data_IF_505906476246
#
_entry.id   IF_505906476246
#
_cell.length_a   1.000
_cell.length_b   1.000
_cell.length_c   1.000
_cell.angle_alpha   90.00
_cell.angle_beta   90.00
_cell.angle_gamma   90.00
#
_symmetry.space_group_name_H-M   'P 1'
#
loop_
_entity.id
_entity.type
_entity.pdbx_description
1 polymer ?
#
# COMPACT_ATOMS: atom_id res chain seq x y z
N UNK A 1 65.87 0.71 99.62
CA UNK A 1 66.08 1.80 98.73
C UNK A 1 64.49 2.19 97.65
N UNK A 2 64.02 3.35 97.57
CA UNK A 2 62.80 3.49 96.67
C UNK A 2 63.85 4.28 95.68
N UNK A 3 62.99 4.82 94.34
CA UNK A 3 62.43 5.21 94.14
C UNK A 3 61.47 5.47 93.00
N UNK A 4 60.71 6.57 93.69
CA UNK A 4 60.13 7.28 92.62
C UNK A 4 58.79 7.45 91.44
N UNK A 5 57.78 7.24 91.66
CA UNK A 5 56.54 7.02 90.83
C UNK A 5 56.51 7.87 89.54
N UNK A 6 56.70 7.67 88.17
CA UNK A 6 55.88 8.65 87.46
C UNK A 6 54.76 7.94 86.44
N UNK A 7 53.76 8.42 86.29
CA UNK A 7 52.48 7.61 85.88
C UNK A 7 52.66 7.73 83.90
N UNK A 8 52.34 7.59 83.22
CA UNK A 8 51.86 7.84 81.77
C UNK A 8 50.65 7.68 81.89
N UNK A 9 49.93 8.55 81.71
CA UNK A 9 48.77 8.82 80.43
C UNK A 9 48.33 7.71 79.73
N UNK A 10 46.69 7.40 79.86
CA UNK A 10 45.63 6.54 79.40
C UNK A 10 45.69 7.19 78.03
N UNK A 11 46.43 6.97 76.85
CA UNK A 11 45.96 7.37 75.25
C UNK A 11 44.26 6.31 75.07
N UNK A 12 43.35 6.80 75.03
CA UNK A 12 42.06 5.87 73.92
C UNK A 12 42.42 5.81 73.20
N UNK A 13 42.47 5.40 72.37
CA UNK A 13 41.91 4.53 71.01
C UNK A 13 40.34 4.59 70.44
N UNK A 14 39.88 5.68 70.12
CA UNK A 14 38.50 5.21 69.46
C UNK A 14 39.06 4.87 68.15
N UNK A 15 38.27 3.69 68.18
CA UNK A 15 38.72 2.72 66.78
C UNK A 15 37.10 3.07 66.23
N UNK A 16 37.15 3.86 64.83
CA UNK A 16 36.69 4.17 63.79
C UNK A 16 36.26 2.80 63.34
N UNK A 17 35.17 2.23 63.28
CA UNK A 17 34.47 1.62 62.37
C UNK A 17 33.71 1.96 61.07
N UNK A 18 34.55 2.14 59.95
CA UNK A 18 33.91 2.11 58.60
C UNK A 18 33.41 1.11 58.31
N UNK A 19 31.90 1.70 58.41
CA UNK A 19 30.71 0.90 57.68
C UNK A 19 30.54 1.11 56.33
N UNK A 20 31.27 0.37 55.66
CA UNK A 20 31.68 0.22 54.00
C UNK A 20 29.45 0.08 53.41
N UNK A 21 29.20 1.36 53.23
CA UNK A 21 27.94 1.34 52.41
C UNK A 21 28.24 0.71 50.90
N UNK A 22 27.67 -0.28 51.18
CA UNK A 22 27.62 -0.66 49.32
C UNK A 22 26.26 -0.27 48.86
N UNK A 23 26.54 0.83 47.86
CA UNK A 23 26.16 1.08 47.01
C UNK A 23 25.70 0.47 46.25
N UNK A 24 24.33 -0.22 46.00
CA UNK A 24 23.64 -1.13 45.04
C UNK A 24 23.34 -0.59 43.82
N UNK A 25 24.18 -0.33 43.00
CA UNK A 25 24.13 0.42 41.55
C UNK A 25 22.50 -0.13 40.89
N UNK A 26 21.17 0.09 40.82
CA UNK A 26 20.40 -0.09 40.03
C UNK A 26 20.62 0.80 38.57
N UNK A 27 21.04 -0.32 37.98
CA UNK A 27 20.77 0.10 36.63
C UNK A 27 19.24 0.30 36.08
N UNK A 28 18.95 1.75 35.78
CA UNK A 28 17.56 2.23 35.32
C UNK A 28 17.17 1.09 33.88
N UNK A 29 16.74 0.37 33.75
CA UNK A 29 15.82 -0.57 32.59
C UNK A 29 15.35 0.12 31.87
N UNK A 30 15.59 0.54 30.88
CA UNK A 30 15.05 1.62 29.62
C UNK A 30 14.02 0.27 29.06
N UNK A 31 12.74 0.89 29.21
CA UNK A 31 11.65 0.16 28.85
C UNK A 31 11.49 0.64 27.14
N UNK A 32 11.81 -0.73 26.16
CA UNK A 32 12.12 -0.79 25.26
C UNK A 32 10.31 -0.81 24.92
N UNK A 33 9.89 0.15 24.26
CA UNK A 33 8.33 0.41 23.72
C UNK A 33 8.75 -0.66 22.45
N UNK A 34 8.03 -2.17 23.08
CA UNK A 34 7.23 -2.87 21.80
C UNK A 34 6.66 -2.09 20.70
N UNK A 35 7.29 -1.53 19.57
CA UNK A 35 6.29 -0.90 18.57
C UNK A 35 5.35 -2.16 18.22
N UNK A 36 3.93 -2.44 18.58
CA UNK A 36 3.59 -3.03 18.29
C UNK A 36 3.27 -2.63 16.67
N UNK A 37 3.03 -3.67 15.60
CA UNK A 37 2.31 -3.31 14.45
C UNK A 37 1.16 -2.73 14.76
N UNK A 38 1.17 -1.24 14.27
CA UNK A 38 -0.28 -0.19 14.28
C UNK A 38 -1.35 -1.13 13.79
N UNK A 39 -2.14 -1.58 14.73
CA UNK A 39 -3.44 -2.52 14.53
C UNK A 39 -4.06 -1.16 13.02
N UNK A 40 -4.31 -2.16 11.80
CA UNK A 40 -4.65 -1.59 10.75
C UNK A 40 -6.20 -0.37 10.77
N UNK A 41 -5.85 0.45 11.36
CA UNK A 41 -7.15 1.41 11.37
C UNK A 41 -8.19 1.36 10.43
N UNK A 42 -9.72 0.74 10.50
CA UNK A 42 -10.52 0.71 10.19
C UNK A 42 -9.96 0.07 8.68
N UNK A 43 -10.40 -1.02 8.57
CA UNK A 43 -10.09 -1.98 7.19
C UNK A 43 -11.46 -1.70 6.68
N UNK A 44 -11.24 -1.92 5.30
CA UNK A 44 -12.73 -1.84 4.42
C UNK A 44 -12.09 -1.25 2.89
N UNK A 45 -13.16 -1.19 1.92
CA UNK A 45 -13.05 -1.19 0.96
C UNK A 45 -12.83 0.34 0.79
N UNK A 46 -11.79 0.99 0.16
CA UNK A 46 -11.67 2.88 0.07
C UNK A 46 -12.07 3.43 -1.46
N UNK A 47 -12.19 2.49 -2.69
CA UNK A 47 -12.56 2.97 -3.83
C UNK A 47 -14.23 3.35 -3.95
N UNK A 48 -14.43 4.66 -3.96
CA UNK A 48 -15.58 5.25 -4.47
C UNK A 48 -16.21 4.34 -5.70
N UNK A 49 -17.06 3.98 -5.71
CA UNK A 49 -17.75 3.78 -6.83
C UNK A 49 -17.07 2.19 -7.86
N UNK A 50 -16.90 1.51 -6.88
CA UNK A 50 -15.68 0.70 -7.47
C UNK A 50 -16.32 -0.76 -8.71
N UNK A 51 -17.35 -0.48 -9.35
CA UNK A 51 -18.09 -1.15 -9.87
C UNK A 51 -18.58 -0.48 -11.27
N UNK A 52 -18.17 0.96 -11.13
CA UNK A 52 -18.56 2.09 -11.81
C UNK A 52 -20.31 2.13 -12.07
N UNK A 53 -20.77 1.48 -11.56
CA UNK A 53 -22.50 1.99 -11.81
C UNK A 53 -23.04 3.33 -11.48
N UNK A 54 -22.10 4.13 -10.71
CA UNK A 54 -22.40 5.66 -10.67
C UNK A 54 -21.86 6.77 -11.54
N UNK A 55 -21.57 6.13 -12.59
CA UNK A 55 -20.59 7.08 -13.79
C UNK A 55 -19.14 7.07 -13.55
N UNK A 56 -18.99 8.47 -13.60
CA UNK A 56 -17.51 9.00 -13.56
C UNK A 56 -17.56 9.31 -11.72
N UNK A 57 -18.34 9.35 -11.44
CA UNK A 57 -18.15 9.73 -9.79
C UNK A 57 -17.40 9.22 -9.49
N UNK A 58 -16.17 10.14 -8.54
CA UNK A 58 -14.94 9.44 -7.66
C UNK A 58 -13.58 9.28 -8.95
N UNK A 59 -14.00 8.91 -10.04
CA UNK A 59 -13.22 8.89 -11.12
C UNK A 59 -12.54 9.90 -12.09
N UNK A 60 -11.35 10.33 -12.48
CA UNK A 60 -10.60 11.13 -13.00
C UNK A 60 -10.21 10.68 -14.09
N UNK A 61 -10.23 11.39 -15.14
CA UNK A 61 -9.37 10.90 -16.33
C UNK A 61 -9.81 10.60 -17.71
N UNK A 62 -10.23 9.65 -18.33
CA UNK A 62 -10.80 9.62 -19.70
C UNK A 62 -12.61 9.26 -19.17
N UNK A 63 -12.73 10.91 -19.23
CA UNK A 63 -14.43 10.94 -19.04
C UNK A 63 -15.51 10.53 -20.06
N UNK A 64 -14.78 9.60 -21.44
CA UNK A 64 -15.60 8.94 -22.22
C UNK A 64 -15.70 6.86 -21.44
N UNK A 65 -14.75 6.81 -20.57
CA UNK A 65 -14.17 5.56 -20.17
C UNK A 65 -15.64 4.54 -19.22
N UNK A 66 -16.46 5.65 -18.74
CA UNK A 66 -16.99 4.58 -17.85
C UNK A 66 -18.50 5.06 -18.68
N UNK A 67 -19.17 3.58 -19.20
CA UNK A 67 -20.66 3.90 -19.62
C UNK A 67 -20.97 2.61 -19.64
N UNK A 68 -22.36 2.93 -20.17
CA UNK A 68 -23.48 1.23 -20.57
C UNK A 68 -23.28 0.52 -21.63
N UNK A 69 -21.84 -0.03 -21.60
CA UNK A 69 -20.83 -0.78 -22.63
C UNK A 69 -22.10 -2.13 -23.64
N UNK A 70 -21.59 -2.29 -24.55
CA UNK A 70 -22.41 -3.33 -25.33
C UNK A 70 -21.40 -4.31 -25.92
N UNK A 71 -21.73 -5.72 -26.08
CA UNK A 71 -20.85 -5.96 -26.66
C UNK A 71 -19.39 -6.87 -26.67
N UNK A 72 -18.32 -6.58 -27.33
CA UNK A 72 -16.85 -7.32 -26.64
C UNK A 72 -16.71 -5.99 -25.17
N UNK A 73 -16.83 -5.00 -25.32
CA UNK A 73 -16.68 -3.95 -23.98
C UNK A 73 -17.88 -3.92 -22.89
N UNK A 74 -18.70 -5.13 -23.16
CA UNK A 74 -20.21 -5.36 -22.01
C UNK A 74 -19.08 -5.28 -20.61
N UNK A 75 -20.27 -4.60 -19.80
CA UNK A 75 -19.99 -4.96 -18.26
C UNK A 75 -19.86 -6.36 -17.51
N UNK A 76 -19.01 -6.85 -16.79
CA UNK A 76 -18.70 -7.93 -16.40
C UNK A 76 -20.11 -8.26 -15.51
N UNK A 77 -20.53 -7.32 -14.71
CA UNK A 77 -21.69 -7.05 -13.74
C UNK A 77 -22.23 -5.93 -14.01
N UNK A 78 -23.32 -5.61 -13.55
CA UNK A 78 -23.98 -4.29 -13.35
C UNK A 78 -24.48 -4.20 -14.48
N UNK A 79 -24.39 -2.71 -15.07
CA UNK A 79 -25.10 -1.93 -16.40
C UNK A 79 -23.39 -1.01 -16.50
N UNK A 80 -22.23 -0.91 -15.86
CA UNK A 80 -21.64 -0.17 -16.55
C UNK A 80 -19.91 -0.72 -16.30
N UNK A 81 -19.20 -0.90 -17.25
CA UNK A 81 -17.57 -0.94 -17.35
C UNK A 81 -17.20 0.41 -17.27
N UNK A 82 -15.53 0.10 -17.02
CA UNK A 82 -14.91 1.37 -17.72
C UNK A 82 -13.99 0.32 -19.30
N UNK A 83 -13.76 1.38 -20.26
CA UNK A 83 -12.85 0.75 -21.58
C UNK A 83 -12.24 1.70 -21.55
N UNK A 84 -11.05 1.50 -21.76
CA UNK A 84 -10.15 2.36 -21.90
C UNK A 84 -9.25 1.38 -23.48
N UNK A 85 -8.34 2.64 -24.35
CA UNK A 85 -8.06 1.77 -25.95
C UNK A 85 -9.42 2.00 -26.89
N UNK A 86 -8.95 0.91 -27.57
CA UNK A 86 -9.66 0.51 -28.98
C UNK A 86 -9.97 0.86 -29.74
N UNK A 87 -8.76 2.71 -30.08
CA UNK A 87 -8.69 3.57 -30.72
C UNK A 87 -8.26 3.44 -32.40
N UNK A 88 -7.35 2.04 -32.09
CA UNK A 88 -6.62 1.78 -33.66
C UNK A 88 -6.12 3.03 -34.11
N UNK A 89 -5.15 3.92 -33.27
CA UNK A 89 -4.59 5.17 -32.78
C UNK A 89 -3.69 5.34 -32.54
N UNK A 90 -2.53 5.95 -31.99
CA UNK A 90 -1.78 5.65 -30.99
C UNK A 90 -2.51 7.20 -29.90
N UNK A 91 -2.79 6.52 -28.83
CA UNK A 91 -3.48 7.25 -27.69
C UNK A 91 -3.28 6.96 -26.40
N UNK A 92 -2.97 7.65 -25.42
CA UNK A 92 -2.84 7.71 -24.36
C UNK A 92 -3.62 7.91 -23.59
N UNK A 93 -4.62 7.21 -22.14
CA UNK A 93 -5.94 6.69 -21.72
C UNK A 93 -5.62 7.02 -20.12
N UNK A 94 -5.70 7.58 -19.18
CA UNK A 94 -5.90 7.62 -17.78
C UNK A 94 -7.41 7.48 -16.99
N UNK A 95 -7.57 6.52 -16.21
CA UNK A 95 -8.81 6.32 -15.85
C UNK A 95 -7.82 6.31 -14.07
N UNK A 96 -8.31 7.13 -13.19
CA UNK A 96 -7.59 7.27 -12.14
C UNK A 96 -8.68 7.66 -10.49
N UNK A 97 -8.11 7.28 -9.47
CA UNK A 97 -8.79 7.64 -8.20
C UNK A 97 -7.39 7.79 -7.17
N UNK A 98 -7.67 8.57 -6.32
CA UNK A 98 -7.21 9.67 -5.11
C UNK A 98 -8.08 8.65 -3.97
N UNK A 99 -6.98 7.78 -2.87
CA UNK A 99 -7.55 7.03 -1.62
C UNK A 99 -6.67 7.33 -1.06
N UNK A 100 -6.64 7.10 0.16
CA UNK A 100 -6.40 7.14 1.32
C UNK A 100 -6.23 5.45 2.03
N UNK A 101 -5.01 4.88 2.08
CA UNK A 101 -4.77 3.61 2.65
C UNK A 101 -4.35 3.88 4.28
N UNK A 102 -5.00 3.16 5.12
CA UNK A 102 -5.00 3.57 6.40
C UNK A 102 -4.06 3.10 7.05
N UNK A 103 -2.85 3.81 8.09
CA UNK A 103 -1.86 3.22 8.76
C UNK A 103 -2.22 1.96 9.27
N UNK A 104 -1.05 0.98 9.05
CA UNK A 104 -0.92 -0.15 10.07
C UNK A 104 -1.79 -1.78 8.84
N UNK A 105 -2.36 -0.95 7.61
CA UNK A 105 -3.09 -1.93 7.00
C UNK A 105 -1.86 -2.15 6.14
N UNK A 106 -0.92 -3.04 6.21
CA UNK A 106 -0.17 -3.71 5.48
C UNK A 106 -0.42 -5.27 4.26
N UNK A 107 -1.95 -5.48 5.21
CA UNK A 107 -2.06 -6.61 4.00
C UNK A 107 -3.17 -5.95 3.44
N UNK A 108 -3.34 -5.02 2.81
CA UNK A 108 -3.99 -3.82 1.91
C UNK A 108 -3.71 -4.59 0.14
N UNK A 109 -4.73 -4.88 -0.25
CA UNK A 109 -5.26 -5.40 -1.88
C UNK A 109 -5.53 -4.73 -2.68
N UNK A 110 -5.27 -4.49 -3.76
CA UNK A 110 -5.48 -3.42 -4.83
C UNK A 110 -6.20 -4.99 -5.63
N UNK A 111 -7.94 -5.24 -6.16
CA UNK A 111 -7.88 -6.57 -7.48
C UNK A 111 -8.91 -5.44 -8.40
N UNK A 112 -8.97 -5.94 -9.91
CA UNK A 112 -9.62 -5.62 -10.71
C UNK A 112 -9.87 -6.27 -11.92
N UNK A 113 -11.09 -6.88 -12.35
CA UNK A 113 -11.40 -8.03 -13.17
C UNK A 113 -11.29 -7.20 -14.61
N UNK A 114 -10.17 -7.71 -15.63
CA UNK A 114 -9.62 -7.04 -16.75
C UNK A 114 -10.18 -8.11 -17.83
N UNK A 115 -11.12 -7.65 -18.48
CA UNK A 115 -10.99 -8.22 -20.16
C UNK A 115 -9.97 -7.27 -21.30
N UNK A 116 -9.40 -8.23 -22.12
CA UNK A 116 -8.88 -7.61 -23.43
C UNK A 116 -9.47 -8.14 -24.20
N UNK A 117 -9.58 -7.18 -25.51
CA UNK A 117 -10.14 -7.60 -26.80
C UNK A 117 -9.30 -6.96 -27.77
N UNK A 118 -8.75 -7.76 -28.92
CA UNK A 118 -8.01 -6.98 -29.53
C UNK A 118 -7.79 -7.89 -31.00
N UNK A 119 -7.69 -6.67 -32.11
CA UNK A 119 -7.17 -7.54 -33.50
C UNK A 119 -5.80 -7.79 -33.61
N UNK A 120 -4.84 -7.41 -32.97
CA UNK A 120 -3.76 -7.80 -33.15
C UNK A 120 -3.07 -9.47 -32.74
N UNK A 121 -2.53 -9.95 -33.77
CA UNK A 121 -2.25 -11.12 -34.12
C UNK A 121 -1.10 -11.68 -34.03
N UNK A 122 -0.58 -10.95 -33.64
CA UNK A 122 1.51 -11.21 -33.74
C UNK A 122 1.65 -10.94 -32.25
N UNK A 123 2.47 -12.14 -31.62
CA UNK A 123 2.58 -12.44 -30.13
C UNK A 123 3.68 -11.41 -29.39
N UNK A 124 3.47 -10.05 -29.98
CA UNK A 124 4.38 -9.05 -29.46
C UNK A 124 3.27 -7.63 -28.57
N UNK A 125 4.11 -7.73 -27.58
CA UNK A 125 3.09 -6.56 -26.95
C UNK A 125 3.43 -4.87 -27.68
N UNK A 126 2.16 -4.66 -28.09
CA UNK A 126 2.13 -3.06 -28.76
C UNK A 126 1.12 -2.14 -27.72
N UNK A 127 0.24 -2.73 -27.71
CA UNK A 127 -1.06 -2.36 -27.23
C UNK A 127 -0.57 -2.51 -25.38
N UNK A 128 -0.73 -1.80 -24.72
CA UNK A 128 -0.14 -1.71 -22.59
C UNK A 128 -1.13 -1.11 -22.14
N UNK A 129 -1.76 -2.18 -20.86
CA UNK A 129 -2.71 -1.23 -19.81
C UNK A 129 -1.39 -1.22 -18.71
N UNK A 130 -1.25 -0.22 -18.17
CA UNK A 130 -0.05 0.01 -16.48
C UNK A 130 -1.48 0.16 -15.53
N UNK A 131 -1.04 -0.63 -14.82
CA UNK A 131 -1.78 -0.45 -13.41
C UNK A 131 -0.48 0.14 -12.09
N UNK A 132 -0.81 1.53 -11.76
CA UNK A 132 0.10 2.17 -11.30
C UNK A 132 -0.94 2.21 -9.37
N UNK A 133 -0.02 2.73 -8.26
CA UNK A 133 0.10 3.11 -7.25
C UNK A 133 0.73 3.79 -6.36
N UNK A 134 0.07 5.27 -6.95
CA UNK A 134 2.06 6.28 -6.70
C UNK A 134 2.31 6.11 -7.91
N UNK A 135 3.45 6.48 -8.08
CA UNK A 135 4.45 5.82 -8.92
C UNK A 135 4.81 4.92 -9.24
N UNK A 136 4.56 4.25 -8.66
CA UNK A 136 4.79 2.64 -8.81
C UNK A 136 4.05 1.75 -9.74
N UNK A 137 4.44 0.81 -10.47
CA UNK A 137 3.47 0.17 -11.30
C UNK A 137 3.54 -1.12 -10.46
N UNK A 138 2.09 -2.08 -10.23
CA UNK A 138 2.39 -3.14 -9.44
C UNK A 138 1.42 -4.14 -10.96
N UNK A 139 0.94 -3.38 -11.72
CA UNK A 139 0.48 -4.66 -12.99
C UNK A 139 0.70 -3.85 -14.61
N UNK A 140 1.13 -4.62 -14.95
CA UNK A 140 1.21 -4.60 -16.84
C UNK A 140 0.25 -5.90 -17.59
N UNK A 141 -0.50 -5.36 -18.12
CA UNK A 141 -0.92 -6.22 -19.35
C UNK A 141 -0.32 -5.49 -20.77
N UNK A 142 -1.09 -6.37 -21.94
CA UNK A 142 -0.87 -6.17 -23.07
C UNK A 142 -1.70 -6.63 -24.20
N UNK A 143 -1.85 -6.33 -25.38
CA UNK A 143 -2.52 -7.20 -26.56
C UNK A 143 -2.20 -8.78 -26.49
N UNK A 144 -1.38 -8.90 -25.76
CA UNK A 144 -0.80 -10.76 -25.99
C UNK A 144 -1.76 -11.28 -24.69
N UNK A 145 -2.34 -10.40 -23.79
CA UNK A 145 -3.09 -11.16 -23.15
C UNK A 145 -4.47 -11.05 -22.81
N UNK A 146 -5.03 -11.26 -24.09
CA UNK A 146 -5.58 -10.85 -24.65
C UNK A 146 -6.95 -12.47 -24.18
N UNK A 147 -8.37 -11.97 -24.12
CA UNK A 147 -9.70 -12.83 -23.39
C UNK A 147 -10.29 -12.41 -22.29
N UNK A 148 -11.77 -13.10 -22.03
CA UNK A 148 -12.94 -12.85 -21.17
C UNK A 148 -12.00 -12.11 -20.03
N UNK A 149 -12.98 -11.67 -19.42
CA UNK A 149 -12.96 -11.28 -17.75
C UNK A 149 -12.04 -11.93 -16.72
N UNK A 150 -10.54 -11.94 -16.38
CA UNK A 150 -9.82 -12.18 -15.23
C UNK A 150 -9.88 -11.14 -14.24
N UNK A 151 -10.48 -12.20 -12.96
CA UNK A 151 -10.07 -10.84 -11.64
C UNK A 151 -7.78 -11.34 -11.54
N UNK A 152 -7.96 -10.06 -11.28
CA UNK A 152 -6.12 -9.36 -10.88
C UNK A 152 -6.15 -9.04 -9.63
N UNK A 153 -5.07 -9.18 -8.61
CA UNK A 153 -4.95 -8.94 -7.66
C UNK A 153 -3.40 -8.50 -7.07
N UNK A 154 -3.05 -7.47 -6.59
CA UNK A 154 -2.17 -7.03 -6.29
C UNK A 154 -1.94 -6.66 -5.02
N UNK A 155 -1.12 -6.70 -4.20
CA UNK A 155 -0.35 -6.15 -2.78
C UNK A 155 -0.43 -5.17 -2.78
N UNK A 156 -0.67 -4.29 -2.15
CA UNK A 156 -0.54 -2.76 -1.87
C UNK A 156 -0.48 -1.88 -0.28
N UNK A 157 -0.02 -3.26 0.12
CA UNK A 157 0.02 -2.98 1.77
C UNK A 157 1.21 -2.15 2.11
N UNK A 158 2.20 -1.90 0.97
CA UNK A 158 3.61 -0.97 0.90
C UNK A 158 3.22 0.15 0.92
N UNK A 159 2.24 0.77 0.91
CA UNK A 159 0.89 1.90 0.81
C UNK A 159 0.60 2.34 1.96
N UNK A 160 0.36 1.36 2.85
CA UNK A 160 -0.11 1.78 4.40
C UNK A 160 0.13 3.40 4.73
N UNK A 161 -1.02 3.91 5.32
CA UNK A 161 -0.86 5.26 5.94
C UNK A 161 -0.62 6.38 4.93
N UNK A 162 -0.61 5.83 3.79
CA UNK A 162 -0.29 7.39 2.64
C UNK A 162 -1.94 7.25 2.39
N UNK A 163 -2.01 7.98 1.48
CA UNK A 163 -2.96 8.83 0.14
C UNK A 163 -1.91 8.87 -1.25
N UNK A 164 -2.48 8.13 -2.17
CA UNK A 164 -1.98 7.65 -3.30
C UNK A 164 -3.01 7.62 -4.41
N UNK A 165 -2.74 8.12 -5.34
CA UNK A 165 -3.53 7.91 -6.80
C UNK A 165 -3.33 6.49 -7.14
N UNK A 166 -4.21 5.45 -7.24
CA UNK A 166 -4.15 4.45 -8.38
C UNK A 166 -4.59 4.82 -9.55
N UNK A 167 -4.16 4.44 -10.45
CA UNK A 167 -4.25 4.67 -12.05
C UNK A 167 -4.29 3.73 -12.75
N UNK A 168 -5.11 3.11 -14.04
CA UNK A 168 -4.89 2.49 -15.01
C UNK A 168 -4.66 3.27 -16.47
N UNK A 169 -3.63 3.19 -16.77
CA UNK A 169 -3.15 3.65 -17.76
C UNK A 169 -2.81 3.17 -18.84
N UNK A 170 -3.87 3.23 -19.92
CA UNK A 170 -3.58 2.89 -21.59
C UNK A 170 -2.72 3.21 -22.51
N UNK A 171 -2.03 2.33 -23.78
CA UNK A 171 -1.43 2.85 -24.31
C UNK A 171 -1.56 2.00 -25.44
N UNK A 172 -2.34 2.86 -26.73
CA UNK A 172 -2.19 1.99 -28.30
C UNK A 172 -1.39 2.74 -28.71
N UNK A 173 -0.51 1.70 -29.92
CA UNK A 173 0.49 1.66 -31.01
C UNK A 173 -0.60 2.57 -32.35
N UNK A 174 -0.20 1.98 -33.57
CA UNK A 174 -0.42 2.49 -34.55
C UNK A 174 -1.34 1.16 -35.18
N UNK A 175 -2.02 1.40 -36.40
CA UNK A 175 -2.65 0.09 -36.91
C UNK A 175 -3.87 -0.70 -36.52
N UNK A 176 -4.10 -1.41 -35.33
CA UNK A 176 -5.39 -2.30 -35.09
C UNK A 176 -5.69 -1.87 -33.61
N UNK A 177 -6.65 -2.26 -32.84
CA UNK A 177 -7.03 -1.79 -31.68
C UNK A 177 -6.63 -2.99 -30.57
N UNK A 178 -6.90 -2.44 -29.52
CA UNK A 178 -7.01 -3.12 -28.64
C UNK A 178 -7.24 -2.29 -27.00
N UNK A 179 -8.33 -2.81 -26.40
CA UNK A 179 -9.83 -2.64 -25.81
C UNK A 179 -9.35 -2.94 -24.44
N UNK A 180 -8.98 -2.12 -23.79
CA UNK A 180 -9.16 -3.11 -22.08
C UNK A 180 -10.42 -2.44 -21.42
N UNK A 181 -10.97 -3.43 -20.95
CA UNK A 181 -12.17 -2.94 -19.80
C UNK A 181 -11.78 -3.34 -18.72
N UNK A 182 -12.27 -3.05 -17.82
CA UNK A 182 -11.95 -2.84 -16.85
C UNK A 182 -13.15 -2.94 -15.35
N UNK A 183 -14.04 -3.85 -14.44
CA UNK A 183 -14.74 -3.72 -13.84
C UNK A 183 -14.73 -4.12 -12.81
N UNK A 184 -15.17 -4.05 -11.90
CA UNK A 184 -15.30 -4.78 -10.38
C UNK A 184 -14.49 -4.57 -9.30
N UNK A 185 -13.78 -3.32 -9.68
CA UNK A 185 -12.32 -3.14 -8.51
C UNK A 185 -12.73 -2.90 -7.18
N UNK A 186 -11.74 -3.25 -6.64
CA UNK A 186 -11.51 -3.05 -5.01
C UNK A 186 -10.12 -2.52 -4.90
N UNK A 187 -10.08 -2.00 -3.46
CA UNK A 187 -9.16 -1.28 -2.88
C UNK A 187 -9.41 -1.96 -1.44
N UNK A 188 -8.92 -2.79 -0.99
CA UNK A 188 -9.36 -3.58 0.82
C UNK A 188 -8.18 -3.55 1.13
N UNK A 189 -8.67 -2.78 2.40
CA UNK A 189 -7.27 -1.93 3.29
C UNK A 189 -7.52 -3.64 4.51
N UNK A 190 -6.39 -4.08 4.91
CA UNK A 190 -6.10 -5.31 5.83
C UNK A 190 -4.52 -5.53 6.21
#
# INVERSE_FOLDING_TARGET
>A
MEPVRRSPRRVAMAGVALAAAAAALVSPAVAQAEISPAACANPGQVLVNPGFESGQTGWDGANWSIHTWTGTAAPRSGSRSAWLGGTAAPTVESLRQTVTIPAGCVNSTLSVHVKIDTAETLPVAYDTLTVRVGTTTVGRFSNVDKGDYRLRSFNVGAFAGQTVTVSFISREDWDVQTSFILDDLALTTG
#
